data_IF_329005342874
#
_entry.id   IF_329005342874
#
_cell.length_a   1.000
_cell.length_b   1.000
_cell.length_c   1.000
_cell.angle_alpha   90.00
_cell.angle_beta   90.00
_cell.angle_gamma   90.00
#
_symmetry.space_group_name_H-M   'P 1'
#
loop_
_entity.id
_entity.type
_entity.pdbx_description
1 polymer ?
#
# COMPACT_ATOMS: atom_id res chain seq x y z
N UNK A 1 -18.11 -15.46 1.23
CA UNK A 1 -18.12 -13.94 1.24
C UNK A 1 -17.13 -13.31 1.98
N UNK A 2 -17.06 -12.54 1.32
CA UNK A 2 -15.82 -11.60 1.27
C UNK A 2 -16.17 -10.36 2.06
N UNK A 3 -16.48 -10.14 2.89
CA UNK A 3 -16.89 -8.87 3.87
C UNK A 3 -15.73 -8.88 4.51
N UNK A 4 -15.10 -9.18 4.71
CA UNK A 4 -13.45 -9.71 5.59
C UNK A 4 -12.15 -8.73 4.95
N UNK A 5 -12.39 -9.08 3.57
CA UNK A 5 -11.31 -7.95 2.81
C UNK A 5 -11.69 -6.70 2.59
N UNK A 6 -12.57 -5.85 2.99
CA UNK A 6 -12.88 -4.91 3.23
C UNK A 6 -11.97 -3.53 3.78
N UNK A 7 -10.91 -3.04 2.72
CA UNK A 7 -10.12 -1.78 3.71
C UNK A 7 -10.77 -0.75 4.29
N UNK A 8 -10.60 -0.88 5.11
CA UNK A 8 -11.25 0.54 6.56
C UNK A 8 -10.70 1.86 6.38
N UNK A 9 -10.61 2.35 5.56
CA UNK A 9 -10.06 3.64 5.92
C UNK A 9 -9.96 4.19 7.54
N UNK A 10 -8.72 4.54 8.33
CA UNK A 10 -8.00 5.12 9.25
C UNK A 10 -9.26 6.70 9.43
N UNK A 11 -9.76 6.86 10.41
CA UNK A 11 -9.79 8.72 10.63
C UNK A 11 -8.27 9.03 10.75
N UNK A 12 -8.21 10.44 10.86
CA UNK A 12 -7.25 11.59 10.57
C UNK A 12 -6.07 10.85 11.58
N UNK A 13 -6.61 10.89 13.23
CA UNK A 13 -6.45 10.65 14.39
C UNK A 13 -5.34 9.41 14.44
N UNK A 14 -5.81 8.86 14.13
CA UNK A 14 -5.67 7.04 13.79
C UNK A 14 -4.64 7.03 12.56
N UNK A 15 -4.23 7.41 11.60
CA UNK A 15 -3.53 7.07 10.30
C UNK A 15 -2.16 8.43 11.15
N UNK A 16 -2.30 9.45 11.61
CA UNK A 16 -1.64 9.81 12.17
C UNK A 16 -0.69 9.35 12.83
N UNK A 17 -1.29 8.35 14.36
CA UNK A 17 -0.58 6.96 15.21
C UNK A 17 0.27 6.64 14.17
N UNK A 18 -0.58 6.00 13.05
CA UNK A 18 0.01 4.70 13.01
C UNK A 18 1.51 4.64 11.88
N UNK A 19 1.34 5.87 11.63
CA UNK A 19 2.30 6.83 10.50
C UNK A 19 3.53 7.14 11.49
N UNK A 20 3.25 7.54 12.70
CA UNK A 20 4.44 8.16 13.73
C UNK A 20 5.06 6.31 14.26
N UNK A 21 4.04 5.29 13.91
CA UNK A 21 4.80 3.71 15.09
C UNK A 21 5.57 3.69 13.68
N UNK A 22 5.51 3.95 12.16
CA UNK A 22 6.68 3.48 11.77
C UNK A 22 7.56 4.27 11.60
N UNK A 23 7.68 5.51 12.05
CA UNK A 23 8.86 6.87 11.28
C UNK A 23 9.59 6.32 12.77
N UNK A 24 9.17 5.52 13.78
CA UNK A 24 10.51 5.71 15.33
C UNK A 24 10.50 4.14 14.91
N UNK A 25 10.59 3.68 14.04
CA UNK A 25 11.08 2.36 13.44
C UNK A 25 11.87 2.47 11.79
N UNK A 26 12.98 1.71 11.84
CA UNK A 26 13.31 1.62 10.58
C UNK A 26 12.67 0.37 9.95
N UNK A 27 12.73 0.23 8.83
CA UNK A 27 12.28 -0.75 8.45
C UNK A 27 13.14 -2.52 8.34
N UNK A 28 14.45 -2.64 8.99
CA UNK A 28 14.48 -3.32 9.11
C UNK A 28 14.19 -4.07 10.59
N UNK A 29 13.72 -3.33 11.45
CA UNK A 29 12.73 -3.32 12.98
C UNK A 29 12.08 -4.51 12.56
N UNK A 30 11.17 -4.14 10.77
CA UNK A 30 10.30 -5.66 11.13
C UNK A 30 10.85 -6.72 10.71
N UNK A 31 10.17 -7.60 11.14
CA UNK A 31 10.28 -9.49 10.46
C UNK A 31 9.30 -9.28 9.42
N UNK A 32 10.13 -9.79 8.45
CA UNK A 32 9.77 -10.05 6.84
C UNK A 32 8.59 -11.25 7.51
N UNK A 33 7.54 -11.62 6.93
CA UNK A 33 6.81 -12.69 6.75
C UNK A 33 7.06 -13.31 5.99
N UNK A 34 6.75 -15.21 6.28
CA UNK A 34 7.35 -15.70 5.23
C UNK A 34 6.68 -15.77 3.43
N UNK A 35 5.48 -15.92 3.91
CA UNK A 35 4.51 -15.06 3.21
C UNK A 35 5.14 -14.43 1.62
N UNK A 36 5.52 -13.56 2.70
CA UNK A 36 5.98 -12.26 1.34
C UNK A 36 7.40 -13.04 0.48
N UNK A 37 8.15 -14.02 1.10
CA UNK A 37 9.51 -14.31 0.61
C UNK A 37 9.04 -15.17 -0.75
N UNK A 38 7.87 -15.91 -0.47
CA UNK A 38 7.54 -17.29 -1.12
C UNK A 38 6.83 -16.73 -2.20
N UNK A 39 5.53 -16.22 -1.26
CA UNK A 39 4.00 -15.89 -2.75
C UNK A 39 4.20 -14.16 -3.19
N UNK A 40 4.00 -13.58 -2.10
CA UNK A 40 3.90 -12.24 -2.85
C UNK A 40 4.72 -11.46 -3.42
N UNK A 41 6.27 -12.13 -2.95
CA UNK A 41 7.21 -11.41 -3.79
C UNK A 41 7.20 -11.74 -4.74
N UNK A 42 6.71 -13.25 -5.88
CA UNK A 42 6.59 -14.12 -6.71
C UNK A 42 5.49 -13.12 -7.70
N UNK A 43 4.39 -13.48 -6.97
CA UNK A 43 2.90 -12.20 -7.46
C UNK A 43 2.96 -10.80 -7.85
N UNK A 44 3.38 -10.57 -6.83
CA UNK A 44 4.05 -9.12 -7.06
C UNK A 44 5.23 -8.32 -7.52
N UNK A 45 6.37 -8.72 -7.50
CA UNK A 45 7.41 -9.05 -8.05
C UNK A 45 7.88 -7.40 -7.68
N UNK A 46 7.50 -6.91 -6.65
CA UNK A 46 8.03 -5.82 -6.04
C UNK A 46 9.73 -6.09 -4.99
N UNK A 47 10.62 -5.53 -5.43
CA UNK A 47 11.64 -6.25 -4.77
C UNK A 47 12.10 -5.16 -3.77
N UNK A 48 12.76 -6.02 -2.39
CA UNK A 48 13.17 -5.33 -0.95
C UNK A 48 13.71 -4.05 -1.16
N UNK A 49 14.60 -3.97 -2.18
CA UNK A 49 15.16 -2.70 -2.34
C UNK A 49 14.73 -1.67 -2.63
N UNK A 50 13.44 -1.69 -2.96
CA UNK A 50 12.65 -0.59 -3.87
C UNK A 50 11.98 -0.40 -2.59
N UNK A 51 11.66 -1.62 -1.80
CA UNK A 51 10.72 -1.50 -0.90
C UNK A 51 11.31 -0.18 0.81
N UNK A 52 12.67 -0.61 0.34
CA UNK A 52 13.57 -0.16 1.28
C UNK A 52 13.62 1.06 1.32
N UNK A 53 14.15 1.17 -0.20
CA UNK A 53 14.20 3.04 -0.65
C UNK A 53 12.68 4.28 -0.51
N UNK A 54 11.06 3.31 -0.35
CA UNK A 54 10.09 3.85 -0.24
C UNK A 54 9.84 4.04 0.97
N UNK A 55 10.34 3.23 1.80
CA UNK A 55 9.99 3.50 3.66
C UNK A 55 9.77 4.68 3.97
N UNK A 56 11.05 4.91 4.12
CA UNK A 56 11.61 6.02 5.05
C UNK A 56 10.87 7.55 4.47
N UNK A 57 10.27 7.63 3.13
CA UNK A 57 9.53 8.46 3.07
C UNK A 57 8.03 8.68 3.09
N UNK A 58 7.91 9.01 4.34
CA UNK A 58 7.01 9.16 5.16
C UNK A 58 6.09 10.10 4.47
N UNK A 59 6.43 11.10 4.07
CA UNK A 59 5.21 12.34 3.49
C UNK A 59 4.51 12.13 2.74
N UNK A 60 5.23 10.62 1.96
CA UNK A 60 4.41 10.57 0.56
C UNK A 60 3.24 9.49 0.89
N UNK A 61 3.12 8.83 2.25
CA UNK A 61 1.81 8.17 2.19
C UNK A 61 0.81 9.68 2.29
N UNK A 62 -0.50 8.79 1.89
CA UNK A 62 -2.06 9.84 1.14
C UNK A 62 -2.86 8.73 1.43
N UNK A 63 -2.57 7.53 2.31
CA UNK A 63 -3.60 6.91 2.93
C UNK A 63 -3.31 5.78 4.25
N UNK A 64 -3.74 5.13 4.70
CA UNK A 64 -4.02 4.13 5.74
C UNK A 64 -5.05 3.48 6.02
N UNK A 65 -5.15 2.63 5.70
CA UNK A 65 -6.26 1.52 5.55
C UNK A 65 -5.98 0.08 6.88
N UNK A 66 -6.68 -0.42 7.07
CA UNK A 66 -7.20 -1.69 7.92
C UNK A 66 -7.86 -2.62 7.63
N UNK A 67 -7.28 -3.71 7.86
CA UNK A 67 -8.78 -5.23 7.50
C UNK A 67 -8.50 -5.93 8.49
N UNK A 68 -9.68 -6.65 8.83
CA UNK A 68 -9.39 -7.34 9.92
C UNK A 68 -8.43 -8.10 10.02
N UNK A 69 -7.54 -9.39 10.77
CA UNK A 69 -6.99 -10.55 11.02
C UNK A 69 -7.11 -11.35 11.78
N UNK A 70 -6.39 -12.58 11.68
CA UNK A 70 -6.96 -13.03 13.00
C UNK A 70 -6.56 -12.77 14.27
N UNK A 71 -5.35 -11.99 14.33
CA UNK A 71 -4.68 -11.65 15.22
C UNK A 71 -4.88 -9.40 15.28
N UNK A 72 -5.67 -8.95 15.25
CA UNK A 72 -5.59 -7.65 15.44
C UNK A 72 -6.13 -7.24 14.22
N UNK A 73 -5.43 -6.28 13.68
CA UNK A 73 -5.68 -5.65 12.10
C UNK A 73 -4.32 -6.05 11.18
N UNK A 74 -4.52 -5.99 9.87
CA UNK A 74 -3.24 -5.60 9.18
C UNK A 74 -3.60 -4.86 8.57
N UNK A 75 -2.60 -3.80 8.39
CA UNK A 75 -2.62 -2.11 8.00
C UNK A 75 -1.70 -2.06 6.71
N UNK A 76 -2.26 -1.24 5.81
CA UNK A 76 -1.99 -0.53 4.48
C UNK A 76 -1.33 0.63 4.42
N UNK A 77 -0.37 0.87 4.00
CA UNK A 77 0.21 2.42 4.02
C UNK A 77 0.28 2.41 2.26
N UNK A 78 -0.74 3.20 1.71
CA UNK A 78 -0.21 3.89 0.51
C UNK A 78 0.78 4.98 0.30
N UNK A 79 1.83 4.84 -0.53
CA UNK A 79 2.94 5.94 -0.72
C UNK A 79 2.65 6.10 -2.27
N UNK A 80 2.59 7.61 -2.40
CA UNK A 80 2.06 7.99 -3.65
C UNK A 80 3.62 8.31 -4.23
N UNK A 81 3.75 7.50 -5.83
CA UNK A 81 4.72 7.57 -6.03
C UNK A 81 4.64 8.44 -6.81
N UNK A 82 4.12 8.51 -8.02
CA UNK A 82 3.77 8.84 -9.47
C UNK A 82 1.96 9.35 -9.14
N UNK A 83 1.35 10.62 -10.24
CA UNK A 83 0.04 11.05 -10.33
C UNK A 83 -0.97 10.07 -10.39
N UNK A 84 -0.68 8.35 -11.22
CA UNK A 84 -1.75 7.71 -10.95
C UNK A 84 -1.24 6.18 -10.32
N UNK A 85 0.37 6.10 -9.46
CA UNK A 85 0.98 5.14 -9.08
C UNK A 85 1.11 5.64 -8.26
N UNK A 86 0.35 4.06 -7.10
CA UNK A 86 1.37 4.41 -5.54
C UNK A 86 1.55 2.66 -5.13
N UNK A 87 2.54 2.38 -4.11
CA UNK A 87 3.09 1.40 -3.53
C UNK A 87 2.58 0.95 -2.39
N UNK A 88 1.83 0.35 -2.44
CA UNK A 88 1.48 -0.25 -0.57
C UNK A 88 2.44 -1.01 -0.05
N UNK A 89 2.42 -0.63 1.28
CA UNK A 89 3.00 -1.49 2.03
C UNK A 89 2.56 -2.16 2.76
N UNK A 90 2.01 -3.45 3.50
CA UNK A 90 1.35 -3.60 4.20
C UNK A 90 2.05 -4.26 5.75
N UNK A 91 1.37 -4.48 6.70
CA UNK A 91 1.92 -4.81 7.91
C UNK A 91 0.85 -5.60 8.79
N UNK A 92 2.01 -6.33 9.83
CA UNK A 92 1.32 -6.48 11.18
C UNK A 92 1.76 -5.91 12.24
N UNK A 93 1.04 -4.80 12.36
CA UNK A 93 1.57 -3.93 13.65
C UNK A 93 1.41 -3.79 15.03
N UNK A 94 0.50 -5.16 15.14
CA UNK A 94 -0.20 -5.36 16.19
C UNK A 94 0.45 -6.91 16.60
N UNK A 95 1.40 -7.54 15.90
CA UNK A 95 2.65 -8.84 16.49
C UNK A 95 3.33 -8.37 16.76
N UNK A 96 3.85 -8.71 17.79
CA UNK A 96 5.60 -8.78 18.73
C UNK A 96 6.21 -9.35 18.59
N UNK A 97 7.11 -9.33 17.52
CA UNK A 97 7.73 -7.81 16.70
C UNK A 97 6.37 -7.84 16.34
N UNK A 98 6.57 -6.66 15.09
CA UNK A 98 5.90 -5.93 14.24
C UNK A 98 6.56 -6.19 12.87
N UNK A 99 5.56 -6.98 12.39
CA UNK A 99 6.07 -7.62 10.40
C UNK A 99 5.63 -7.19 9.67
N UNK A 100 6.02 -6.83 8.05
CA UNK A 100 6.51 -6.85 7.04
C UNK A 100 5.91 -8.17 6.11
N UNK A 101 4.35 -8.17 5.79
CA UNK A 101 3.89 -9.35 5.07
C UNK A 101 3.63 -8.94 3.52
N UNK A 102 3.45 -7.64 2.93
CA UNK A 102 3.32 -7.80 1.28
C UNK A 102 3.73 -6.20 0.81
N UNK A 103 3.60 -6.37 0.03
CA UNK A 103 4.26 -4.88 -0.75
C UNK A 103 3.26 -5.05 -2.74
N UNK A 104 2.51 -4.04 -2.95
CA UNK A 104 2.14 -4.04 -4.29
C UNK A 104 2.00 -2.86 -5.25
N UNK A 105 2.24 -2.82 -6.04
CA UNK A 105 2.00 -1.08 -6.83
C UNK A 105 0.20 -1.25 -7.06
N UNK A 106 0.06 -0.05 -7.13
CA UNK A 106 -1.28 -0.38 -6.94
C UNK A 106 -1.99 1.23 -7.70
N UNK A 107 -3.16 1.44 -8.04
CA UNK A 107 -3.81 3.06 -8.60
C UNK A 107 -5.20 2.69 -7.90
N UNK A 108 -5.12 4.24 -7.29
CA UNK A 108 -6.60 4.49 -6.62
C UNK A 108 -7.52 4.39 -7.44
N UNK A 109 -8.69 3.82 -6.96
CA UNK A 109 -10.38 4.13 -7.93
C UNK A 109 -10.17 5.39 -9.02
N UNK A 110 -9.76 6.76 -7.66
CA UNK A 110 -10.09 7.94 -9.03
C UNK A 110 -8.74 8.06 -9.85
N UNK A 111 -7.71 8.04 -9.61
CA UNK A 111 -6.87 7.40 -10.53
C UNK A 111 -6.88 6.23 -11.79
N UNK A 112 -7.26 5.17 -11.61
CA UNK A 112 -8.44 4.53 -12.56
C UNK A 112 -9.07 4.89 -13.21
N UNK A 113 -10.41 5.86 -12.80
CA UNK A 113 -11.29 6.54 -13.75
C UNK A 113 -10.77 7.65 -13.93
N UNK A 114 -9.62 8.17 -13.88
CA UNK A 114 -9.23 9.49 -14.57
C UNK A 114 -8.49 8.75 -15.92
N UNK A 115 -7.81 7.90 -15.48
CA UNK A 115 -6.71 7.06 -16.60
C UNK A 115 -7.65 7.28 -17.63
N UNK A 116 -8.77 6.15 -17.37
CA UNK A 116 -9.58 5.80 -18.48
C UNK A 116 -10.35 6.91 -19.00
N UNK A 117 -10.51 7.79 -18.33
CA UNK A 117 -11.17 8.71 -18.82
C UNK A 117 -10.23 9.32 -20.13
N UNK A 118 -9.00 9.92 -19.76
CA UNK A 118 -7.88 9.91 -20.42
C UNK A 118 -8.17 9.36 -21.75
N UNK A 119 -7.43 7.77 -20.98
CA UNK A 119 -7.51 7.10 -22.21
C UNK A 119 -8.59 7.62 -23.42
N UNK A 120 -10.01 7.19 -22.88
CA UNK A 120 -11.26 7.48 -23.72
C UNK A 120 -11.24 8.53 -24.59
N UNK A 121 -10.64 9.62 -23.87
CA UNK A 121 -10.26 11.04 -24.84
C UNK A 121 -9.34 11.11 -25.99
N UNK A 122 -8.45 10.38 -25.91
CA UNK A 122 -7.18 10.16 -26.34
C UNK A 122 -7.83 9.46 -27.42
N UNK A 123 -8.56 8.48 -27.65
CA UNK A 123 -8.77 7.61 -28.94
C UNK A 123 -9.91 8.51 -29.69
N UNK A 124 -10.41 9.22 -28.77
CA UNK A 124 -11.93 10.48 -29.46
C UNK A 124 -11.21 11.03 -30.69
N UNK A 125 -9.64 11.60 -29.98
CA UNK A 125 -9.37 12.87 -30.88
C UNK A 125 -8.32 11.92 -31.78
N UNK A 126 -7.95 10.66 -31.52
CA UNK A 126 -7.17 9.83 -32.75
C UNK A 126 -8.55 9.72 -33.65
N UNK A 127 -9.51 9.52 -33.86
CA UNK A 127 -10.41 9.12 -34.43
C UNK A 127 -10.95 10.35 -35.24
N UNK A 128 -10.84 11.22 -34.76
CA UNK A 128 -11.11 12.61 -35.66
C UNK A 128 -10.32 13.00 -36.75
N UNK A 129 -9.06 12.57 -36.83
CA UNK A 129 -8.32 12.75 -37.93
C UNK A 129 -8.14 11.89 -38.73
#
# INVERSE_FOLDING_TARGET
>A
MVTNEIDIPLSNEEEKEKIEFLKKRKFSDFKIHPYYDRDSYIKHAVELDIIKGVYPQFDRIIGVFKRPAKKGFKYSFRYKLEETKSLVLCFYLDETPPKFFNAYFDYTKQDKKLQKKVEKWMKKQINKQ
#
